data_IF_155822589152
#
_entry.id   IF_155822589152
#
_cell.length_a   1.000
_cell.length_b   1.000
_cell.length_c   1.000
_cell.angle_alpha   90.00
_cell.angle_beta   90.00
_cell.angle_gamma   90.00
#
_symmetry.space_group_name_H-M   'P 1'
#
loop_
_entity.id
_entity.type
_entity.pdbx_description
1 polymer ?
#
# COMPACT_ATOMS: atom_id res chain seq x y z
N UNK A 1 -8.62 -17.88 -7.33
CA UNK A 1 -7.64 -17.70 -6.46
C UNK A 1 -6.67 -16.94 -6.74
N UNK A 2 -6.10 -15.95 -5.90
CA UNK A 2 -4.78 -15.25 -6.35
C UNK A 2 -3.65 -15.82 -6.71
N UNK A 3 -3.11 -15.37 -7.92
CA UNK A 3 -1.87 -16.04 -8.83
C UNK A 3 -0.70 -15.39 -8.50
N UNK A 4 0.31 -15.92 -7.98
CA UNK A 4 1.59 -15.47 -7.19
C UNK A 4 2.60 -15.57 -8.89
N UNK A 5 3.03 -14.84 -8.98
CA UNK A 5 4.37 -14.74 -10.29
C UNK A 5 5.58 -14.23 -9.21
N UNK A 6 6.91 -14.84 -9.49
CA UNK A 6 8.26 -14.19 -8.55
C UNK A 6 8.73 -13.97 -10.08
N UNK A 7 9.45 -12.75 -9.58
CA UNK A 7 10.11 -11.97 -10.90
C UNK A 7 11.49 -12.17 -9.73
N UNK A 8 13.01 -11.83 -10.52
CA UNK A 8 14.18 -11.76 -9.58
C UNK A 8 14.54 -10.52 -8.53
N UNK A 9 13.67 -9.01 -8.66
CA UNK A 9 13.50 -8.11 -8.01
C UNK A 9 12.10 -7.95 -7.03
N UNK A 10 11.21 -8.77 -7.26
CA UNK A 10 9.81 -8.65 -6.84
C UNK A 10 8.90 -9.92 -6.88
N UNK A 11 7.86 -9.63 -6.27
CA UNK A 11 6.74 -10.86 -6.74
C UNK A 11 5.49 -9.73 -6.75
N UNK A 12 4.93 -10.80 -7.77
CA UNK A 12 3.38 -9.84 -8.01
C UNK A 12 2.32 -11.14 -7.69
N UNK A 13 1.36 -10.48 -6.92
CA UNK A 13 -0.36 -11.32 -7.00
C UNK A 13 -0.64 -10.63 -7.19
N UNK A 14 -1.61 -11.47 -8.78
CA UNK A 14 -3.03 -11.49 -9.68
C UNK A 14 -3.99 -11.57 -8.93
N UNK A 15 -4.85 -10.40 -8.36
CA UNK A 15 -5.87 -10.42 -7.70
C UNK A 15 -6.94 -9.97 -8.29
N UNK A 16 -7.97 -9.61 -7.59
CA UNK A 16 -9.40 -9.09 -8.08
C UNK A 16 -9.83 -7.71 -7.67
N UNK A 17 -10.94 -6.74 -8.09
CA UNK A 17 -10.46 -5.74 -7.58
C UNK A 17 -10.00 -4.29 -8.20
N UNK A 18 -10.03 -3.50 -6.99
CA UNK A 18 -9.33 -2.36 -7.25
C UNK A 18 -8.48 -1.39 -6.46
N UNK A 19 -8.38 -2.83 -5.59
CA UNK A 19 -7.03 -2.24 -4.18
C UNK A 19 -5.99 -3.04 -4.84
N UNK A 20 -4.55 -2.25 -5.00
CA UNK A 20 -3.19 -2.39 -4.85
C UNK A 20 -2.53 -2.96 -3.31
N UNK A 21 -1.99 -3.84 -3.00
CA UNK A 21 -1.45 -3.54 -1.77
C UNK A 21 0.54 -3.51 -1.98
N UNK A 22 1.37 -2.72 -1.77
CA UNK A 22 2.19 -2.57 -1.99
C UNK A 22 3.35 -2.93 -0.95
N UNK A 23 4.72 -3.24 -0.79
CA UNK A 23 5.92 -3.63 0.22
C UNK A 23 7.02 -3.76 -0.55
N UNK A 24 7.68 -2.09 -0.79
CA UNK A 24 8.86 -1.80 -1.51
C UNK A 24 9.83 -2.40 -0.59
N UNK A 25 10.46 -2.97 0.87
CA UNK A 25 11.62 -2.21 1.34
C UNK A 25 11.44 -4.05 2.23
N UNK A 26 11.38 -5.21 1.89
CA UNK A 26 11.47 -6.25 2.26
C UNK A 26 12.95 -7.07 2.24
N UNK A 27 14.06 -6.60 1.87
CA UNK A 27 14.94 -7.38 1.58
C UNK A 27 16.03 -6.69 2.71
N UNK A 28 16.91 -7.40 3.32
CA UNK A 28 18.13 -7.01 4.25
C UNK A 28 19.37 -6.17 3.39
N UNK A 29 19.97 -5.64 4.48
CA UNK A 29 19.66 -5.12 5.60
C UNK A 29 18.86 -4.45 6.40
N UNK A 30 18.40 -3.79 5.63
CA UNK A 30 17.33 -2.52 6.56
C UNK A 30 16.06 -2.80 6.18
N UNK A 31 15.53 -4.05 6.04
CA UNK A 31 14.58 -4.45 5.95
C UNK A 31 13.09 -3.89 6.82
N UNK A 32 12.09 -3.81 6.21
CA UNK A 32 10.79 -3.50 6.99
C UNK A 32 10.51 -4.61 7.63
N UNK A 33 11.06 -5.36 8.29
CA UNK A 33 10.92 -7.04 8.95
C UNK A 33 9.24 -7.32 8.87
N UNK A 34 8.82 -8.07 8.51
CA UNK A 34 7.60 -9.23 8.29
C UNK A 34 6.40 -8.47 6.78
N UNK A 35 6.59 -7.21 6.69
CA UNK A 35 5.72 -6.41 6.08
C UNK A 35 5.60 -6.63 4.42
N UNK A 36 6.19 -7.59 3.85
CA UNK A 36 6.39 -8.80 2.98
C UNK A 36 5.18 -9.98 2.93
N UNK A 37 5.11 -10.52 4.19
CA UNK A 37 4.46 -11.32 4.49
C UNK A 37 3.07 -11.14 4.62
N UNK A 38 3.20 -9.82 5.51
CA UNK A 38 1.79 -9.15 5.52
C UNK A 38 1.04 -8.75 4.67
N UNK A 39 1.63 -8.45 3.72
CA UNK A 39 1.33 -7.93 2.23
C UNK A 39 0.64 -9.21 1.80
N UNK A 40 1.45 -9.85 1.93
CA UNK A 40 1.00 -11.58 1.10
C UNK A 40 0.26 -11.89 1.44
N UNK A 41 -0.10 -11.93 2.94
CA UNK A 41 -1.12 -12.69 3.23
C UNK A 41 -2.39 -11.73 3.40
N UNK A 42 -2.48 -10.79 3.38
CA UNK A 42 -3.38 -9.71 3.18
C UNK A 42 -4.16 -9.97 1.80
N UNK A 43 -3.06 -9.72 0.78
CA UNK A 43 -3.57 -10.11 -0.39
C UNK A 43 -4.25 -11.27 -0.96
N UNK A 44 -3.93 -12.67 -0.25
CA UNK A 44 -3.87 -13.67 -0.80
C UNK A 44 -5.53 -13.59 0.13
N UNK A 45 -5.78 -12.74 1.39
CA UNK A 45 -7.25 -12.95 1.93
C UNK A 45 -8.50 -12.62 1.26
N UNK A 46 -7.68 -11.00 1.39
CA UNK A 46 -8.71 -10.02 0.56
C UNK A 46 -9.06 -9.83 -0.88
N UNK A 47 -7.88 -11.23 -1.49
CA UNK A 47 -7.92 -11.30 -3.10
C UNK A 47 -7.78 -10.22 -3.72
N UNK A 48 -6.94 -9.29 -3.15
CA UNK A 48 -6.02 -7.73 -3.58
C UNK A 48 -5.09 -7.92 -4.63
N UNK A 49 -5.25 -7.32 -5.29
CA UNK A 49 -3.38 -6.95 -5.94
C UNK A 49 -2.60 -7.14 -5.18
N UNK A 50 -1.14 -7.12 -5.16
CA UNK A 50 0.01 -6.60 -4.99
C UNK A 50 1.29 -6.75 -5.40
N UNK A 51 2.40 -6.03 -5.18
CA UNK A 51 3.63 -5.82 -5.28
C UNK A 51 4.55 -6.30 -4.79
N UNK A 52 5.80 -6.95 -4.41
CA UNK A 52 6.44 -7.39 -3.07
C UNK A 52 7.44 -7.11 -3.37
N UNK A 53 8.33 -5.92 -3.42
CA UNK A 53 10.16 -6.03 -3.37
C UNK A 53 10.86 -6.90 -2.54
N UNK A 54 11.74 -7.32 -2.99
CA UNK A 54 13.02 -8.49 -2.88
C UNK A 54 14.40 -7.40 -2.93
N UNK A 55 14.54 -6.74 -3.33
CA UNK A 55 15.65 -5.73 -3.64
C UNK A 55 16.34 -4.72 -2.31
N UNK A 56 17.32 -5.30 -1.61
CA UNK A 56 17.78 -4.51 -1.20
C UNK A 56 17.35 -2.45 -1.11
N UNK A 57 17.17 -1.75 -0.20
CA UNK A 57 16.97 -0.44 -0.27
C UNK A 57 18.44 0.19 -0.46
N UNK A 58 19.33 -0.41 0.25
CA UNK A 58 21.02 -0.31 0.19
C UNK A 58 21.60 -0.13 -1.47
N UNK A 59 20.48 -1.27 -1.74
CA UNK A 59 21.01 -1.09 -3.68
C UNK A 59 20.67 -0.36 -4.39
N UNK A 60 19.21 -1.12 -4.45
CA UNK A 60 18.20 -0.05 -5.21
C UNK A 60 16.94 0.10 -4.18
N UNK A 61 16.31 1.43 -3.64
CA UNK A 61 15.43 1.87 -3.16
C UNK A 61 13.96 2.23 -3.97
N UNK A 62 13.77 0.74 -4.40
CA UNK A 62 12.10 0.47 -4.87
C UNK A 62 11.54 1.50 -4.55
N UNK A 63 11.25 2.80 -3.41
CA UNK A 63 10.64 3.70 -3.53
C UNK A 63 11.07 4.70 -3.56
N UNK A 64 12.20 5.14 -4.67
CA UNK A 64 13.00 6.25 -5.01
C UNK A 64 12.56 6.62 -6.49
N UNK A 65 12.66 7.32 -6.53
CA UNK A 65 12.36 8.07 -8.07
C UNK A 65 13.44 7.51 -8.81
N UNK A 66 15.17 6.80 -8.36
CA UNK A 66 15.59 5.96 -9.33
C UNK A 66 15.51 4.72 -9.84
N UNK A 67 14.25 4.34 -8.89
CA UNK A 67 13.46 3.02 -9.55
C UNK A 67 13.07 2.97 -10.73
N UNK A 68 12.59 4.65 -10.99
CA UNK A 68 11.16 4.66 -11.89
C UNK A 68 10.82 3.55 -13.09
N UNK A 69 12.14 3.01 -13.83
CA UNK A 69 12.24 1.99 -14.77
C UNK A 69 12.44 0.54 -14.13
N UNK A 70 12.57 0.33 -12.94
CA UNK A 70 12.59 -1.00 -12.62
C UNK A 70 11.65 -2.06 -12.97
N UNK A 71 11.41 -3.06 -12.77
CA UNK A 71 10.92 -4.05 -13.01
C UNK A 71 9.23 -4.22 -12.41
N UNK A 72 9.74 -4.13 -10.84
CA UNK A 72 8.89 -3.15 -9.89
C UNK A 72 7.73 -2.66 -9.77
N UNK A 73 8.41 -1.00 -10.47
CA UNK A 73 7.57 0.23 -10.72
C UNK A 73 6.83 -0.20 -12.09
N UNK A 74 7.88 -0.60 -12.58
CA UNK A 74 6.64 -1.27 -14.48
C UNK A 74 5.60 -1.95 -14.16
N UNK A 75 5.26 -3.16 -12.89
CA UNK A 75 4.47 -4.23 -12.00
C UNK A 75 2.98 -3.03 -11.75
N UNK A 76 3.48 -2.43 -10.81
CA UNK A 76 2.77 -1.00 -10.10
C UNK A 76 1.60 -0.55 -11.03
N UNK A 77 2.66 -0.05 -12.68
CA UNK A 77 2.02 0.75 -13.04
C UNK A 77 1.25 -0.08 -14.46
N UNK A 78 1.62 -1.20 -14.44
CA UNK A 78 0.55 -2.27 -15.68
C UNK A 78 -0.82 -2.65 -14.64
N UNK A 79 -1.06 -2.57 -13.45
CA UNK A 79 -1.87 -3.30 -12.62
C UNK A 79 -2.52 -1.96 -12.42
N UNK A 80 -2.35 -0.65 -12.29
CA UNK A 80 -3.07 0.48 -12.37
C UNK A 80 -3.56 1.13 -13.94
N UNK A 81 -2.59 0.79 -14.88
CA UNK A 81 -3.31 1.15 -16.19
C UNK A 81 -4.00 0.03 -16.69
N UNK A 82 -4.12 -1.14 -16.61
CA UNK A 82 -4.91 -2.19 -17.27
C UNK A 82 -5.47 -2.74 -16.50
N UNK A 83 -5.30 -3.08 -14.78
CA UNK A 83 -6.51 -3.47 -14.32
C UNK A 83 -7.47 -2.65 -13.51
N UNK A 84 -7.29 -1.19 -13.35
CA UNK A 84 -7.75 -0.29 -13.19
C UNK A 84 -8.04 -0.67 -11.69
N UNK A 85 -6.71 -0.27 -11.22
CA UNK A 85 -6.90 -0.16 -9.70
C UNK A 85 -6.94 1.38 -9.52
N UNK A 86 -8.18 1.40 -8.36
CA UNK A 86 -8.29 2.62 -7.94
C UNK A 86 -7.57 3.11 -6.63
N UNK A 87 -7.36 2.19 -5.79
CA UNK A 87 -6.75 2.73 -4.25
C UNK A 87 -5.29 1.86 -4.37
N UNK A 88 -4.51 2.33 -3.92
CA UNK A 88 -2.56 1.76 -3.68
C UNK A 88 -2.28 2.20 -2.53
N UNK A 89 -2.45 1.10 -1.24
CA UNK A 89 -2.34 0.98 -0.17
C UNK A 89 -0.26 0.38 -0.03
N UNK A 90 0.33 1.60 0.01
CA UNK A 90 2.11 0.89 0.46
C UNK A 90 2.29 1.17 1.96
N UNK A 91 2.43 -0.33 2.09
CA UNK A 91 2.98 -0.69 3.36
C UNK A 91 3.76 -0.72 3.95
N UNK A 92 4.35 -0.20 5.10
CA UNK A 92 5.84 0.27 5.41
C UNK A 92 6.26 0.00 6.93
N UNK A 93 7.74 -0.52 7.03
CA UNK A 93 7.63 -0.56 8.51
C UNK A 93 8.48 0.67 8.97
N UNK A 94 8.32 1.10 10.55
CA UNK A 94 9.19 1.71 10.96
C UNK A 94 9.15 1.32 12.90
N UNK A 95 9.95 2.09 13.23
CA UNK A 95 11.06 1.22 14.55
C UNK A 95 10.23 1.49 15.68
N UNK A 96 9.09 2.97 15.90
CA UNK A 96 8.49 3.42 16.64
C UNK A 96 7.26 2.25 16.85
N UNK A 97 6.54 2.15 18.14
CA UNK A 97 5.50 1.55 18.25
C UNK A 97 4.13 2.48 17.46
N UNK A 98 2.94 2.18 17.11
CA UNK A 98 1.52 2.63 16.76
C UNK A 98 1.83 2.42 14.71
N UNK A 99 0.56 3.39 14.59
CA UNK A 99 0.62 2.98 12.92
C UNK A 99 0.75 4.71 12.65
N UNK A 100 1.45 4.93 11.88
CA UNK A 100 0.99 6.18 10.85
C UNK A 100 0.71 6.08 9.64
N UNK A 101 0.15 7.39 9.27
CA UNK A 101 -0.81 7.09 7.31
C UNK A 101 -0.32 8.35 7.03
N UNK A 102 0.57 8.19 5.74
CA UNK A 102 0.54 9.26 5.65
C UNK A 102 -0.11 9.76 3.94
N UNK A 103 -0.61 11.04 3.83
CA UNK A 103 -1.32 11.41 2.40
C UNK A 103 -1.07 12.45 1.52
N UNK A 104 0.43 12.96 2.33
CA UNK A 104 1.11 13.79 1.84
C UNK A 104 -0.05 15.43 2.28
N UNK A 105 -0.94 15.00 3.10
CA UNK A 105 -1.65 15.95 3.91
C UNK A 105 -3.09 16.60 2.76
N UNK A 106 -3.71 15.26 2.32
CA UNK A 106 -4.85 14.88 1.41
C UNK A 106 -4.10 14.92 -0.43
N UNK A 107 -3.48 15.16 -0.52
CA UNK A 107 -2.39 15.15 -1.90
C UNK A 107 -3.06 13.82 -2.82
N UNK A 108 -2.20 12.72 -1.94
CA UNK A 108 -2.50 11.72 -2.86
C UNK A 108 -3.78 10.78 -1.94
N UNK A 109 -5.18 11.19 -1.76
CA UNK A 109 -5.20 10.16 -1.26
C UNK A 109 -6.75 11.94 -0.42
N UNK A 110 -8.17 11.21 -0.83
CA UNK A 110 -9.38 11.86 -0.25
C UNK A 110 -9.21 12.12 1.01
N UNK A 111 -9.99 12.77 1.57
CA UNK A 111 -10.30 12.45 3.28
C UNK A 111 -11.24 11.65 3.86
N UNK A 112 -11.94 11.12 3.24
CA UNK A 112 -13.19 10.28 3.02
C UNK A 112 -12.39 8.48 2.96
N UNK A 113 -10.96 8.63 2.09
CA UNK A 113 -10.45 6.98 1.85
C UNK A 113 -9.36 6.87 3.26
N UNK A 114 -9.07 8.21 3.68
CA UNK A 114 -8.36 8.38 4.87
C UNK A 114 -8.90 8.04 5.71
N UNK A 115 -10.31 8.83 6.35
CA UNK A 115 -10.80 8.21 7.56
C UNK A 115 -11.40 7.21 7.77
N UNK A 116 -11.48 6.52 6.56
CA UNK A 116 -11.95 4.86 6.73
C UNK A 116 -10.61 4.02 7.14
N UNK A 117 -9.48 4.51 6.43
CA UNK A 117 -8.35 3.45 6.65
C UNK A 117 -8.00 3.44 8.14
N UNK A 118 -8.22 5.43 8.29
CA UNK A 118 -7.87 5.42 9.83
C UNK A 118 -8.79 4.56 10.76
N UNK A 119 -10.09 4.90 10.59
CA UNK A 119 -10.90 4.21 11.97
C UNK A 119 -10.90 2.51 12.00
N UNK A 120 -10.36 2.40 10.52
CA UNK A 120 -9.99 0.70 10.85
C UNK A 120 -9.44 0.59 11.96
N UNK A 121 -8.25 0.98 11.30
CA UNK A 121 -6.56 0.76 11.89
C UNK A 121 -6.77 1.29 13.69
N UNK A 122 -7.45 2.40 13.91
CA UNK A 122 -7.66 2.98 15.30
C UNK A 122 -8.50 1.74 15.88
N UNK A 123 -8.97 0.68 15.42
CA UNK A 123 -9.71 -0.24 16.82
C UNK A 123 -8.89 -1.12 17.01
N UNK A 124 -8.18 -1.82 16.36
CA UNK A 124 -6.50 -1.96 17.26
C UNK A 124 -5.47 -1.56 17.60
N UNK A 125 -5.27 -0.26 16.82
CA UNK A 125 -3.88 0.68 17.05
C UNK A 125 -3.82 2.19 17.60
N UNK A 126 -2.59 2.33 18.02
CA UNK A 126 -2.34 4.12 17.88
C UNK A 126 -2.37 4.49 16.60
N UNK A 127 -2.71 5.35 16.09
CA UNK A 127 -3.22 5.54 14.97
C UNK A 127 -2.74 7.07 14.91
N UNK A 128 -1.75 7.56 14.14
CA UNK A 128 -1.04 9.20 13.60
C UNK A 128 -1.36 9.45 12.12
N UNK A 129 -1.78 10.53 12.00
CA UNK A 129 -2.27 10.57 9.92
C UNK A 129 -1.26 11.87 10.09
N UNK A 130 -0.41 11.92 9.14
CA UNK A 130 0.46 12.99 8.71
C UNK A 130 1.44 13.64 10.10
N UNK A 131 2.14 13.29 10.39
CA UNK A 131 2.56 13.62 11.67
C UNK A 131 4.46 13.70 11.77
N UNK A 132 4.80 12.37 11.21
CA UNK A 132 5.91 12.43 10.68
C UNK A 132 6.88 11.56 9.48
N UNK A 133 5.97 10.91 9.03
CA UNK A 133 6.25 10.67 7.24
C UNK A 133 4.78 11.00 6.61
N UNK A 134 4.67 11.97 6.19
CA UNK A 134 3.59 12.60 5.45
C UNK A 134 3.76 11.85 4.14
N UNK A 135 4.48 11.31 3.47
CA UNK A 135 4.76 10.27 2.09
C UNK A 135 4.77 11.62 1.07
N UNK A 136 5.07 12.51 0.86
CA UNK A 136 5.05 13.51 0.55
C UNK A 136 6.38 14.01 -0.54
N UNK A 137 7.28 12.91 -0.04
CA UNK A 137 8.74 13.40 -1.07
C UNK A 137 8.11 12.90 -2.66
N UNK A 138 8.78 13.88 -3.66
CA UNK A 138 8.68 13.53 -4.73
C UNK A 138 9.41 12.26 -5.62
N UNK A 139 8.43 11.24 -6.19
CA UNK A 139 9.04 10.27 -6.92
C UNK A 139 8.66 8.96 -5.90
N UNK A 140 8.56 9.10 -4.79
CA UNK A 140 7.87 8.06 -3.74
C UNK A 140 6.80 6.91 -4.05
N UNK A 141 6.58 6.30 -4.10
CA UNK A 141 5.22 5.53 -4.56
C UNK A 141 3.70 5.71 -4.57
N UNK A 142 3.81 6.72 -3.29
CA UNK A 142 2.43 7.26 -3.17
C UNK A 142 2.16 8.49 -4.09
N UNK A 143 3.54 9.26 -4.17
CA UNK A 143 3.79 10.64 -5.27
C UNK A 143 3.67 10.33 -6.77
N UNK A 144 4.09 9.05 -6.43
CA UNK A 144 4.07 9.06 -8.18
C UNK A 144 2.80 8.15 -9.07
N UNK A 145 1.94 7.73 -8.36
CA UNK A 145 0.88 6.61 -8.55
C UNK A 145 -0.61 7.22 -8.37
N UNK A 146 -0.71 8.46 -7.59
CA UNK A 146 -1.81 9.18 -7.29
C UNK A 146 -2.19 9.43 -8.60
N UNK A 147 -3.84 9.54 -9.17
CA UNK A 147 -4.20 9.92 -10.16
C UNK A 147 -5.62 11.04 -9.64
N UNK A 148 -5.32 12.40 -10.68
CA UNK A 148 -6.78 13.27 -10.46
C UNK A 148 -7.34 13.22 -11.77
N UNK A 149 -9.07 13.85 -12.14
CA UNK A 149 -9.03 13.65 -13.01
C UNK A 149 -8.92 15.43 -13.48
N UNK A 150 -9.71 15.74 -14.67
CA UNK A 150 -10.03 17.21 -14.79
C UNK A 150 -10.65 18.03 -13.47
N UNK A 151 -11.18 17.82 -12.65
CA UNK A 151 -12.16 18.17 -12.19
C UNK A 151 -11.29 18.15 -10.40
N UNK A 152 -10.18 17.82 -10.62
CA UNK A 152 -9.66 17.46 -9.27
C UNK A 152 -10.23 16.70 -8.31
N UNK A 153 -11.01 15.04 -9.02
CA UNK A 153 -11.23 14.10 -8.05
C UNK A 153 -10.40 13.16 -8.58
N UNK A 154 -10.42 12.34 -7.07
CA UNK A 154 -9.12 10.84 -7.71
C UNK A 154 -9.67 9.82 -8.15
N UNK A 155 -8.73 9.85 -9.33
CA UNK A 155 -9.07 8.72 -10.12
C UNK A 155 -7.93 7.10 -9.33
N UNK A 156 -6.57 7.57 -9.32
CA UNK A 156 -6.08 7.06 -8.11
C UNK A 156 -5.77 7.31 -6.71
N UNK A 157 -6.11 6.89 -5.94
CA UNK A 157 -5.88 7.57 -4.19
C UNK A 157 -4.27 6.43 -4.01
N UNK A 158 -4.12 6.50 -3.16
CA UNK A 158 -2.71 6.16 -2.37
C UNK A 158 -2.28 6.58 -1.13
N UNK A 159 -2.00 5.81 -0.10
CA UNK A 159 -1.70 5.69 0.76
C UNK A 159 -0.95 5.42 0.96
N UNK A 160 -0.05 6.08 2.13
CA UNK A 160 1.39 4.97 2.94
C UNK A 160 0.61 4.64 3.87
N UNK A 161 1.06 3.41 4.34
CA UNK A 161 0.51 2.73 6.10
C UNK A 161 2.27 2.25 6.71
N UNK A 162 2.91 3.01 7.59
CA UNK A 162 3.53 2.15 7.83
C UNK A 162 3.51 1.86 9.78
N UNK A 163 3.51 0.55 9.80
CA UNK A 163 3.60 -0.29 11.14
C UNK A 163 4.56 -0.39 11.81
N UNK A 164 4.36 -0.21 13.54
CA UNK A 164 5.33 -0.22 14.30
C UNK A 164 6.39 -1.37 14.15
N UNK A 165 7.43 -1.86 14.82
CA UNK A 165 8.11 -2.64 15.14
C UNK A 165 7.02 -4.46 15.82
N UNK A 166 6.19 -3.51 16.86
CA UNK A 166 5.67 -4.17 17.87
C UNK A 166 4.79 -5.04 17.38
N UNK A 167 3.55 -3.98 16.34
CA UNK A 167 2.93 -4.52 15.40
C UNK A 167 2.90 -5.52 14.64
N UNK A 168 4.15 -5.64 14.22
CA UNK A 168 4.53 -6.33 13.06
C UNK A 168 4.61 -7.77 13.42
N UNK A 169 5.22 -7.48 14.31
CA UNK A 169 5.75 -8.89 15.01
C UNK A 169 5.00 -9.67 16.24
N UNK A 170 4.45 -8.82 17.27
CA UNK A 170 3.50 -9.55 17.90
C UNK A 170 2.12 -9.26 17.67
N UNK A 171 1.47 -8.34 16.71
CA UNK A 171 -0.07 -8.29 16.81
C UNK A 171 -0.29 -8.45 14.98
N UNK A 172 1.07 -9.63 14.43
CA UNK A 172 0.58 -9.64 12.68
C UNK A 172 -0.44 -10.24 12.11
N UNK A 173 -0.93 -10.86 13.15
CA UNK A 173 -2.20 -11.05 12.84
C UNK A 173 -3.38 -10.03 12.42
N UNK A 174 -3.78 -9.27 13.58
CA UNK A 174 -4.38 -8.18 13.75
C UNK A 174 -4.04 -7.44 11.86
N UNK A 175 -2.67 -6.95 12.13
CA UNK A 175 -2.26 -6.11 11.05
C UNK A 175 -2.58 -6.72 9.49
N UNK A 176 -2.76 -8.14 9.83
CA UNK A 176 -3.05 -8.64 8.18
C UNK A 176 -4.68 -8.99 8.02
N UNK A 177 -5.45 -9.27 9.18
CA UNK A 177 -6.98 -8.62 9.24
C UNK A 177 -7.24 -7.67 9.07
N UNK A 178 -6.89 -6.57 9.25
CA UNK A 178 -7.48 -4.92 9.26
C UNK A 178 -6.66 -4.33 8.07
N UNK A 179 -5.77 -4.64 7.25
CA UNK A 179 -5.30 -4.78 5.81
C UNK A 179 -6.56 -5.34 4.72
N UNK A 180 -6.22 -6.53 5.23
CA UNK A 180 -7.78 -7.13 4.52
C UNK A 180 -9.15 -6.64 4.19
N UNK A 181 -9.51 -6.27 5.82
CA UNK A 181 -10.92 -6.02 5.61
C UNK A 181 -10.92 -4.36 5.16
N UNK A 182 -9.46 -3.74 5.09
CA UNK A 182 -9.63 -2.11 4.34
C UNK A 182 -9.67 -2.37 2.89
N UNK A 183 -8.66 -3.23 2.74
CA UNK A 183 -9.16 -3.26 0.98
C UNK A 183 -10.74 -3.94 0.73
N UNK A 184 -11.29 -5.22 1.34
CA UNK A 184 -12.69 -5.24 0.91
C UNK A 184 -13.49 -3.91 0.99
N UNK A 185 -13.53 -3.44 1.96
CA UNK A 185 -14.19 -2.58 1.99
C UNK A 185 -14.28 -1.32 0.88
N UNK A 186 -12.45 -0.80 0.31
CA UNK A 186 -12.86 -0.14 -0.47
C UNK A 186 -13.22 -0.65 -1.86
N UNK A 187 -12.81 -2.18 -2.12
CA UNK A 187 -13.37 -2.90 -3.41
C UNK A 187 -14.90 -2.50 -3.26
N UNK A 188 -15.81 -2.58 -1.83
CA UNK A 188 -17.23 -2.82 -1.75
C UNK A 188 -17.86 -1.18 -2.57
N UNK A 189 -16.90 -0.11 -1.98
CA UNK A 189 -17.89 1.11 -2.17
C UNK A 189 -17.55 1.73 -3.66
N UNK A 190 -16.65 1.06 -4.12
CA UNK A 190 -16.66 1.25 -6.26
C UNK A 190 -17.93 0.20 -6.53
N UNK A 191 -18.31 -1.08 -5.59
CA UNK A 191 -19.54 -1.71 -6.67
C UNK A 191 -20.82 -0.64 -6.05
N UNK A 192 -21.04 -0.21 -5.33
CA UNK A 192 -22.15 0.65 -5.00
C UNK A 192 -21.72 2.02 -5.70
N UNK A 193 -21.13 2.66 -5.69
CA UNK A 193 -21.07 3.55 -6.57
C UNK A 193 -21.38 3.34 -8.33
N UNK A 194 -21.52 2.41 -8.52
CA UNK A 194 -21.84 2.33 -9.74
C UNK A 194 -23.48 1.62 -9.83
N UNK A 195 -24.03 1.05 -8.74
CA UNK A 195 -25.32 0.69 -8.57
C UNK A 195 -26.82 2.28 -8.62
N UNK A 196 -26.12 3.47 -8.72
CA UNK A 196 -26.63 4.49 -8.69
C UNK A 196 -26.71 5.15 -10.39
#
# INVERSE_FOLDING_TARGET
MPVKIIYPDHVEIVGLGHVLLTAPHTASPDADLHTGTIVEEAALTSRSYAVIGKVSREFLDLNRIQSAQSEFRKSIEGFIAEDGIRYLLDIRGKKEPGVNIGTAAGKTCSDSTTELVKSRLSKDFTVKVNSENMGDEPGIIVTSYNRKDAKDNFVVETIQVEFGHEERQFQREKVISDISEIADILDAQLVTSRGD
#
